data_IF_245305953502
#
_entry.id   IF_245305953502
#
_cell.length_a   1.000
_cell.length_b   1.000
_cell.length_c   1.000
_cell.angle_alpha   90.00
_cell.angle_beta   90.00
_cell.angle_gamma   90.00
#
_symmetry.space_group_name_H-M   'P 1'
#
loop_
_entity.id
_entity.type
_entity.pdbx_description
1 polymer ?
#
# COMPACT_ATOMS: atom_id res chain seq x y z
N UNK A 1 -20.46 8.40 -26.11
CA UNK A 1 -20.08 8.70 -25.26
C UNK A 1 -19.14 7.80 -24.59
N UNK A 2 -17.77 8.74 -23.96
CA UNK A 2 -17.04 8.14 -22.87
C UNK A 2 -17.25 7.27 -21.98
N UNK A 3 -17.65 6.06 -21.01
CA UNK A 3 -17.99 5.61 -19.50
C UNK A 3 -16.87 5.99 -18.84
N UNK A 4 -17.12 7.04 -17.85
CA UNK A 4 -16.05 7.12 -16.89
C UNK A 4 -16.33 5.71 -15.94
N UNK A 5 -15.02 4.93 -15.33
CA UNK A 5 -15.15 4.30 -14.11
C UNK A 5 -14.98 4.98 -13.00
N UNK A 6 -15.73 4.53 -12.13
CA UNK A 6 -15.81 4.91 -10.57
C UNK A 6 -14.66 4.18 -10.26
N UNK A 7 -12.99 4.82 -10.06
CA UNK A 7 -11.78 4.26 -9.38
C UNK A 7 -11.93 3.72 -8.24
N UNK A 8 -12.83 4.43 -7.50
CA UNK A 8 -12.86 4.10 -5.73
C UNK A 8 -14.09 3.16 -5.79
N UNK A 9 -14.76 2.95 -6.24
CA UNK A 9 -15.83 1.83 -6.20
C UNK A 9 -14.66 0.40 -6.25
N UNK A 10 -14.48 0.37 -8.28
CA UNK A 10 -13.56 -0.69 -8.41
C UNK A 10 -12.60 -1.21 -7.13
N UNK A 11 -11.66 -0.53 -7.00
CA UNK A 11 -10.53 -0.39 -5.80
C UNK A 11 -10.91 -1.25 -4.82
N UNK A 12 -12.09 -0.66 -3.99
CA UNK A 12 -12.93 -1.25 -2.92
C UNK A 12 -13.32 -2.44 -3.03
N UNK A 13 -13.86 -2.76 -4.39
CA UNK A 13 -14.93 -4.07 -4.49
C UNK A 13 -13.85 -4.91 -4.55
N UNK A 14 -12.16 -5.48 -4.15
CA UNK A 14 -11.12 -6.11 -4.72
C UNK A 14 -11.20 -6.83 -2.56
N UNK A 15 -11.58 -7.94 -2.81
CA UNK A 15 -11.54 -8.51 -1.33
C UNK A 15 -10.41 -8.91 -0.98
N UNK A 16 -9.10 -8.51 -1.77
CA UNK A 16 -7.31 -8.75 -0.96
C UNK A 16 -7.19 -7.31 -0.53
N UNK A 17 -5.85 -6.86 0.17
CA UNK A 17 -5.17 -6.29 0.51
C UNK A 17 -4.74 -5.22 -0.73
N UNK A 18 -4.81 -3.95 -1.14
CA UNK A 18 -4.34 -3.42 -2.03
C UNK A 18 -4.19 -1.82 -1.63
N UNK A 19 -2.68 -1.46 -1.30
CA UNK A 19 -2.50 -0.10 -1.63
C UNK A 19 -1.55 0.83 -2.41
N UNK A 20 -1.09 1.68 -2.74
CA UNK A 20 -0.64 2.42 -3.33
C UNK A 20 0.28 3.31 -2.43
N UNK A 21 1.72 3.36 -3.01
CA UNK A 21 2.16 4.37 -2.54
C UNK A 21 3.50 5.29 -3.51
N UNK A 22 3.79 6.11 -3.38
CA UNK A 22 4.57 6.90 -3.22
C UNK A 22 6.23 6.25 -3.85
N UNK A 23 7.36 6.90 -4.50
CA UNK A 23 8.52 6.69 -4.96
C UNK A 23 9.14 6.02 -3.59
N UNK A 24 9.19 7.06 -2.44
CA UNK A 24 9.52 6.39 -0.91
C UNK A 24 9.06 5.36 -0.39
N UNK A 25 7.79 4.79 -0.81
CA UNK A 25 7.52 3.57 0.04
C UNK A 25 6.20 4.46 0.72
N UNK A 26 5.80 6.02 0.90
CA UNK A 26 4.71 6.22 1.68
C UNK A 26 3.27 5.95 0.88
N UNK A 27 2.44 5.23 1.69
CA UNK A 27 1.09 4.89 1.60
C UNK A 27 0.34 5.87 0.86
N UNK A 28 -0.19 5.93 -0.39
CA UNK A 28 -0.81 7.11 -1.14
C UNK A 28 -2.45 6.45 -1.03
N UNK A 29 -2.80 5.57 -1.48
CA UNK A 29 -4.27 5.15 -1.33
C UNK A 29 -3.75 3.70 -0.53
N UNK A 30 -5.14 3.36 0.25
CA UNK A 30 -4.95 2.09 0.56
C UNK A 30 -6.67 1.36 0.52
N UNK A 31 -6.66 0.42 -0.04
CA UNK A 31 -9.03 -0.16 -0.07
C UNK A 31 -8.86 -0.68 1.01
N UNK A 32 -10.28 -0.90 1.74
CA UNK A 32 -10.81 -1.27 2.77
C UNK A 32 -10.02 -2.64 3.47
N UNK A 33 -10.21 -3.63 2.46
CA UNK A 33 -9.27 -5.16 2.40
C UNK A 33 -7.85 -4.55 3.31
N UNK A 34 -7.54 -3.46 2.71
CA UNK A 34 -6.15 -3.63 3.49
C UNK A 34 -5.96 -2.76 4.60
N UNK A 35 -7.21 -1.63 4.70
CA UNK A 35 -7.09 -1.08 6.08
C UNK A 35 -7.84 -2.52 7.55
N UNK A 36 -8.76 -3.11 6.64
CA UNK A 36 -9.02 -4.15 7.62
C UNK A 36 -8.07 -5.05 8.49
N UNK A 37 -7.34 -5.00 7.35
CA UNK A 37 -5.74 -6.36 7.91
C UNK A 37 -4.76 -5.65 8.69
N UNK A 38 -4.38 -4.09 8.36
CA UNK A 38 -4.02 -3.30 8.96
C UNK A 38 -4.64 -3.12 10.64
N UNK A 39 -5.69 -3.20 10.44
CA UNK A 39 -6.62 -2.70 11.59
C UNK A 39 -6.18 -1.13 12.13
N UNK A 40 -5.76 0.20 11.23
CA UNK A 40 -6.08 0.96 11.53
C UNK A 40 -6.94 1.84 10.23
N UNK A 41 -7.32 3.06 10.80
CA UNK A 41 -8.16 3.81 9.57
C UNK A 41 -7.51 4.71 8.68
N UNK A 42 -8.19 5.42 7.62
CA UNK A 42 -7.04 5.43 6.59
C UNK A 42 -6.13 6.33 6.79
N UNK A 43 -6.85 7.49 7.49
CA UNK A 43 -6.09 8.76 8.40
C UNK A 43 -4.85 8.73 8.74
N UNK A 44 -4.55 7.40 9.50
CA UNK A 44 -3.52 7.38 10.28
C UNK A 44 -2.73 5.99 9.49
N UNK A 45 -3.17 5.66 8.09
CA UNK A 45 -2.12 5.13 7.17
C UNK A 45 -1.77 5.83 6.14
N UNK A 46 -2.12 7.27 5.48
CA UNK A 46 -1.69 7.58 4.65
C UNK A 46 -0.08 8.01 5.04
N UNK A 47 0.36 8.69 4.26
CA UNK A 47 1.36 9.15 4.36
C UNK A 47 2.83 8.45 4.87
N UNK A 48 2.00 7.09 5.52
CA UNK A 48 3.19 6.36 6.41
C UNK A 48 4.36 5.31 5.37
N UNK A 49 5.27 4.82 5.52
CA UNK A 49 5.88 3.66 5.10
C UNK A 49 5.09 2.46 5.13
N UNK A 50 4.42 1.58 3.93
CA UNK A 50 3.85 0.80 3.83
C UNK A 50 3.90 -0.63 4.94
N UNK A 51 5.04 -0.63 5.06
CA UNK A 51 5.87 -1.65 5.31
C UNK A 51 6.46 -1.41 7.36
N UNK A 52 5.76 -0.18 7.59
CA UNK A 52 5.26 -0.17 9.08
C UNK A 52 3.94 0.00 9.28
N UNK A 53 3.00 -0.21 8.36
CA UNK A 53 1.46 -0.46 8.39
C UNK A 53 0.98 -2.03 8.21
N UNK A 54 1.41 -2.55 7.01
CA UNK A 54 0.72 -3.87 6.53
C UNK A 54 1.29 -4.13 5.17
N UNK A 55 2.05 -5.29 4.78
CA UNK A 55 2.30 -5.99 5.34
C UNK A 55 3.39 -6.28 6.90
N UNK A 56 3.43 -6.59 7.89
CA UNK A 56 4.10 -6.90 8.75
C UNK A 56 4.77 -8.10 8.70
N UNK A 57 5.81 -8.60 8.48
CA UNK A 57 6.50 -9.77 8.00
C UNK A 57 8.25 -9.57 8.62
N UNK A 58 8.91 -10.55 9.24
CA UNK A 58 10.06 -9.71 9.84
C UNK A 58 10.97 -9.10 8.73
N UNK A 59 11.19 -9.81 7.75
CA UNK A 59 12.12 -9.92 6.64
C UNK A 59 11.99 -8.81 5.38
N UNK A 60 10.66 -8.05 5.53
CA UNK A 60 10.13 -6.99 4.68
C UNK A 60 10.66 -5.49 4.94
N UNK A 61 10.52 -5.31 6.49
CA UNK A 61 10.85 -4.20 6.83
C UNK A 61 11.94 -3.60 6.20
N UNK A 62 13.35 -4.12 6.02
CA UNK A 62 14.59 -3.56 5.61
C UNK A 62 14.75 -4.16 4.04
N UNK A 63 14.65 -5.09 3.81
CA UNK A 63 14.85 -5.25 2.18
C UNK A 63 13.88 -4.47 1.35
N UNK A 64 12.74 -3.92 1.86
CA UNK A 64 11.52 -2.94 1.44
C UNK A 64 12.25 -1.71 1.33
N UNK A 65 12.61 -1.21 2.99
CA UNK A 65 14.15 0.37 2.88
C UNK A 65 15.31 0.23 1.69
N UNK A 66 15.93 -0.84 2.08
CA UNK A 66 16.64 -0.82 0.78
C UNK A 66 16.11 -1.07 -1.04
N UNK A 67 15.27 -1.37 -1.13
CA UNK A 67 14.92 -1.56 -2.55
C UNK A 67 14.02 0.16 -3.17
N UNK A 68 13.71 0.88 -1.97
CA UNK A 68 13.48 2.36 -2.14
C UNK A 68 14.99 3.11 -2.10
N UNK A 69 15.96 3.16 -1.48
CA UNK A 69 17.17 3.28 -1.31
C UNK A 69 18.09 3.01 -2.33
N UNK A 70 17.81 1.99 -3.25
CA UNK A 70 18.64 1.97 -4.22
C UNK A 70 17.72 2.02 -5.60
N UNK A 71 16.16 2.74 -5.01
CA UNK A 71 15.26 2.80 -6.51
C UNK A 71 14.72 1.87 -6.90
N UNK A 72 14.71 0.68 -6.64
CA UNK A 72 13.99 -0.52 -7.03
C UNK A 72 12.81 -0.27 -6.21
N UNK A 73 11.46 -0.96 -7.32
CA UNK A 73 10.47 -1.16 -6.87
C UNK A 73 10.20 -2.25 -6.24
N UNK A 74 10.16 -2.92 -6.07
CA UNK A 74 10.47 -4.36 -5.02
C UNK A 74 11.49 -4.97 -4.44
N UNK A 75 11.58 -4.99 -3.40
CA UNK A 75 12.71 -5.87 -2.66
C UNK A 75 13.29 -6.93 -3.21
N UNK A 76 13.98 -7.37 -3.21
CA UNK A 76 15.16 -8.73 -4.26
C UNK A 76 14.81 -9.74 -3.05
N UNK A 77 14.23 -10.90 -3.79
CA UNK A 77 14.05 -12.09 -2.90
C UNK A 77 15.71 -12.97 -2.15
#
# INVERSE_FOLDING_TARGET
>A
MKRSIDWEQVFNAFPLPIFLHDRRGHLVAANAAYLTSAGLPLEEVLGRPYWEVFPQTPSWPEACRRAVEEGRSEPSE
#
